data_IF_752853569208
#
_entry.id   IF_752853569208
#
_cell.length_a   1.000
_cell.length_b   1.000
_cell.length_c   1.000
_cell.angle_alpha   90.00
_cell.angle_beta   90.00
_cell.angle_gamma   90.00
#
_symmetry.space_group_name_H-M   'P 1'
#
loop_
_entity.id
_entity.type
_entity.pdbx_description
1 polymer ?
#
# COMPACT_ATOMS: atom_id res chain seq x y z
N UNK A 1 -34.98 5.39 23.91
CA UNK A 1 -35.33 4.52 24.70
C UNK A 1 -35.40 3.17 23.77
N UNK A 2 -36.45 3.33 22.87
CA UNK A 2 -36.89 1.99 22.36
C UNK A 2 -35.95 1.59 21.53
N UNK A 3 -35.30 2.33 20.22
CA UNK A 3 -34.14 2.04 19.37
C UNK A 3 -32.83 1.36 20.30
N UNK A 4 -32.32 1.91 21.01
CA UNK A 4 -31.20 1.46 21.89
C UNK A 4 -31.68 -0.09 22.19
N UNK A 5 -32.82 0.06 23.03
CA UNK A 5 -33.43 -1.81 23.26
C UNK A 5 -33.50 -2.46 22.62
N UNK A 6 -33.81 -2.29 21.13
CA UNK A 6 -34.02 -2.86 19.66
C UNK A 6 -32.58 -3.42 19.83
N UNK A 7 -31.75 -2.77 19.36
CA UNK A 7 -30.20 -2.78 19.08
C UNK A 7 -29.78 -3.60 20.04
N UNK A 8 -30.03 -3.62 21.73
CA UNK A 8 -29.16 -4.35 22.64
C UNK A 8 -29.98 -5.91 22.94
N UNK A 9 -31.27 -5.97 22.06
CA UNK A 9 -32.03 -7.22 21.84
C UNK A 9 -31.46 -7.95 20.80
N UNK A 10 -30.80 -7.19 19.54
CA UNK A 10 -30.43 -8.12 18.41
C UNK A 10 -31.35 -8.03 17.78
N UNK A 11 -32.93 -7.29 17.75
CA UNK A 11 -33.50 -6.69 16.44
C UNK A 11 -33.54 -5.15 15.75
N UNK A 12 -32.28 -5.80 15.00
CA UNK A 12 -31.65 -4.51 14.31
C UNK A 12 -32.65 -3.87 13.36
N UNK A 13 -33.67 -5.09 12.56
CA UNK A 13 -34.42 -4.70 11.33
C UNK A 13 -35.87 -3.60 12.18
N UNK A 14 -35.84 -3.55 13.27
CA UNK A 14 -36.80 -2.82 14.06
C UNK A 14 -36.12 -1.81 14.39
N UNK A 15 -35.13 -1.54 14.75
CA UNK A 15 -34.21 -0.37 15.27
C UNK A 15 -33.72 0.52 13.94
N UNK A 16 -33.61 0.04 13.31
CA UNK A 16 -33.32 1.07 11.60
C UNK A 16 -34.81 2.01 11.52
N UNK A 17 -35.94 1.41 11.20
CA UNK A 17 -36.91 2.44 10.63
C UNK A 17 -37.09 2.98 12.26
N UNK A 18 -36.65 2.85 13.45
CA UNK A 18 -36.84 3.55 14.62
C UNK A 18 -35.76 5.01 14.87
N UNK A 19 -34.64 4.76 14.52
CA UNK A 19 -33.56 5.47 14.38
C UNK A 19 -33.52 6.30 12.86
N UNK A 20 -34.46 6.01 11.62
CA UNK A 20 -35.19 6.94 11.16
C UNK A 20 -36.04 7.96 11.25
N UNK A 21 -37.29 7.21 11.93
CA UNK A 21 -37.71 8.41 13.16
C UNK A 21 -37.85 9.29 13.53
N UNK A 22 -36.31 8.99 14.27
CA UNK A 22 -35.65 10.04 15.45
C UNK A 22 -34.54 11.13 14.93
N UNK A 23 -34.42 10.98 13.68
CA UNK A 23 -33.52 11.61 12.21
C UNK A 23 -34.27 12.20 11.88
N UNK A 24 -35.72 12.02 11.73
CA UNK A 24 -36.55 12.60 10.93
C UNK A 24 -37.08 13.95 12.00
N UNK A 25 -37.53 13.52 13.22
CA UNK A 25 -37.28 15.08 14.29
C UNK A 25 -35.98 15.29 14.30
N UNK A 26 -34.56 15.27 14.28
CA UNK A 26 -33.32 15.72 14.56
C UNK A 26 -32.56 15.51 13.38
N UNK A 27 -32.50 15.67 12.11
CA UNK A 27 -31.83 16.21 10.94
C UNK A 27 -30.26 15.43 11.46
N UNK A 28 -29.83 16.68 11.87
CA UNK A 28 -28.74 16.64 12.26
C UNK A 28 -27.48 16.42 13.35
N UNK A 29 -28.10 15.22 14.17
CA UNK A 29 -27.59 14.56 15.37
C UNK A 29 -26.50 13.91 15.32
N UNK A 30 -25.75 13.71 15.18
CA UNK A 30 -24.35 12.99 15.00
C UNK A 30 -24.46 11.59 15.70
N UNK A 31 -25.18 11.65 17.18
CA UNK A 31 -25.20 10.38 17.58
C UNK A 31 -26.16 9.61 16.93
N UNK A 32 -27.86 10.04 16.93
CA UNK A 32 -28.54 9.30 16.22
C UNK A 32 -28.19 9.07 14.77
N UNK A 33 -27.69 9.71 13.96
CA UNK A 33 -27.20 9.42 12.56
C UNK A 33 -25.94 7.98 12.97
N UNK A 34 -25.18 8.15 13.63
CA UNK A 34 -23.74 6.96 14.24
C UNK A 34 -24.74 5.65 14.49
N UNK A 35 -25.72 6.30 15.18
CA UNK A 35 -26.69 4.62 15.51
C UNK A 35 -27.32 3.81 14.69
N UNK A 36 -27.90 4.76 13.66
CA UNK A 36 -28.87 4.32 12.36
C UNK A 36 -27.58 3.64 11.40
N UNK A 37 -26.09 4.31 11.02
CA UNK A 37 -25.28 3.68 10.67
C UNK A 37 -25.18 2.39 11.65
N UNK A 38 -24.77 2.14 12.55
CA UNK A 38 -24.43 0.78 13.21
C UNK A 38 -25.77 -0.18 13.39
N UNK A 39 -26.98 0.19 13.59
CA UNK A 39 -28.25 -0.64 13.47
C UNK A 39 -28.67 -1.08 11.68
N UNK A 40 -27.87 -0.78 10.94
CA UNK A 40 -28.07 -1.34 9.32
C UNK A 40 -26.60 -1.75 9.34
N UNK A 41 -25.69 -1.51 9.66
CA UNK A 41 -24.39 -2.80 9.60
C UNK A 41 -24.91 -3.82 10.58
N UNK A 42 -25.08 -3.80 11.50
CA UNK A 42 -25.77 -5.27 11.87
C UNK A 42 -26.68 -5.92 11.20
N UNK A 43 -27.70 -5.43 10.36
CA UNK A 43 -28.62 -6.23 9.87
C UNK A 43 -27.81 -6.15 8.28
N UNK A 44 -26.54 -6.10 8.21
CA UNK A 44 -25.63 -6.39 7.25
C UNK A 44 -24.47 -7.20 7.45
N UNK A 45 -24.66 -8.15 8.66
CA UNK A 45 -23.55 -8.79 9.15
C UNK A 45 -22.51 -8.50 9.95
N UNK A 46 -22.83 -6.74 10.41
CA UNK A 46 -21.16 -6.03 10.43
C UNK A 46 -20.55 -5.44 9.16
N UNK A 47 -21.18 -5.53 7.89
CA UNK A 47 -20.75 -4.87 6.65
C UNK A 47 -20.82 -3.29 7.03
N UNK A 48 -20.09 -2.25 7.01
CA UNK A 48 -20.10 -1.15 6.86
C UNK A 48 -19.98 -0.26 5.74
N UNK A 49 -19.67 -1.42 4.36
CA UNK A 49 -19.70 -0.03 3.04
C UNK A 49 -21.70 0.09 2.79
N UNK A 50 -21.12 1.17 1.74
CA UNK A 50 -22.63 1.40 1.38
C UNK A 50 -23.47 2.62 2.48
N UNK A 51 -24.64 2.07 2.24
CA UNK A 51 -25.11 3.28 3.61
C UNK A 51 -24.54 4.04 4.88
N UNK A 52 -24.37 2.92 5.69
CA UNK A 52 -23.75 2.96 6.64
C UNK A 52 -22.43 3.93 6.79
N UNK A 53 -21.36 3.64 5.64
CA UNK A 53 -20.07 4.83 6.09
C UNK A 53 -20.18 5.91 5.13
N UNK A 54 -21.76 6.04 4.32
CA UNK A 54 -22.29 7.63 4.21
C UNK A 54 -22.75 8.44 5.54
N UNK A 55 -23.25 7.82 6.49
CA UNK A 55 -23.58 7.82 7.27
C UNK A 55 -22.67 8.47 8.55
N UNK A 56 -21.80 7.29 8.70
CA UNK A 56 -20.83 7.74 9.65
C UNK A 56 -19.58 8.80 9.09
N UNK A 57 -19.53 9.24 7.59
CA UNK A 57 -19.16 10.18 6.95
C UNK A 57 -19.31 11.20 7.66
N UNK A 58 -20.62 11.68 7.03
CA UNK A 58 -21.84 12.34 7.70
C UNK A 58 -21.58 13.21 9.18
N UNK A 59 -21.75 12.22 9.98
CA UNK A 59 -21.61 12.10 11.60
C UNK A 59 -20.73 12.98 11.93
N UNK A 60 -19.31 12.06 11.26
CA UNK A 60 -17.89 13.31 11.49
C UNK A 60 -17.59 14.25 10.74
N UNK A 61 -18.60 14.56 10.07
CA UNK A 61 -18.11 16.12 9.55
C UNK A 61 -19.16 16.95 10.70
N UNK A 62 -20.08 16.42 11.28
CA UNK A 62 -21.00 17.47 12.14
C UNK A 62 -20.39 17.37 13.36
N UNK A 63 -19.41 16.25 14.06
CA UNK A 63 -18.53 15.76 15.28
C UNK A 63 -17.44 15.30 15.17
N UNK A 64 -16.48 15.73 14.70
CA UNK A 64 -15.62 15.19 14.11
C UNK A 64 -14.91 13.95 15.20
N UNK A 65 -14.51 14.40 16.33
CA UNK A 65 -14.37 13.91 17.69
C UNK A 65 -15.09 13.04 18.15
N UNK A 66 -16.20 12.52 17.30
CA UNK A 66 -17.25 11.27 17.81
C UNK A 66 -16.42 9.92 18.04
N UNK A 67 -16.58 9.93 19.46
CA UNK A 67 -16.16 8.33 19.87
C UNK A 67 -16.70 6.50 18.76
N UNK A 68 -17.60 6.91 18.92
CA UNK A 68 -18.31 5.56 18.52
C UNK A 68 -18.29 5.74 16.42
N UNK A 69 -18.40 7.08 16.30
CA UNK A 69 -18.27 6.88 14.78
C UNK A 69 -16.83 7.02 14.61
N UNK A 70 -15.73 7.58 14.96
CA UNK A 70 -14.30 7.30 14.37
C UNK A 70 -14.09 5.48 15.14
N UNK A 71 -15.01 5.18 15.98
CA UNK A 71 -14.35 3.40 16.11
C UNK A 71 -15.31 3.05 14.95
N UNK A 72 -16.57 2.92 14.49
CA UNK A 72 -16.91 2.81 12.94
C UNK A 72 -16.35 3.06 11.61
N UNK A 73 -16.06 4.05 11.53
CA UNK A 73 -15.52 4.72 10.76
C UNK A 73 -13.69 4.12 10.19
N UNK A 74 -13.01 3.36 11.52
CA UNK A 74 -11.81 2.81 11.13
C UNK A 74 -11.97 0.83 11.07
N UNK A 75 -12.91 0.70 11.95
CA UNK A 75 -13.46 -0.79 10.92
C UNK A 75 -14.09 -0.64 9.67
N UNK A 76 -14.61 0.77 9.25
CA UNK A 76 -15.00 0.53 7.77
C UNK A 76 -13.06 0.64 6.41
N UNK A 77 -12.52 1.48 7.47
CA UNK A 77 -11.43 1.19 6.66
C UNK A 77 -10.13 0.25 6.65
N UNK A 78 -10.65 -0.53 7.66
CA UNK A 78 -9.92 -2.16 7.84
C UNK A 78 -10.91 -3.22 7.17
N UNK A 79 -12.12 -3.05 6.55
CA UNK A 79 -12.92 -4.08 5.99
C UNK A 79 -12.38 -3.69 4.63
N UNK A 80 -12.28 -2.63 4.09
CA UNK A 80 -11.66 -2.15 2.83
C UNK A 80 -10.65 -2.31 2.83
N UNK A 81 -9.51 -2.83 2.99
CA UNK A 81 -8.07 -3.15 3.37
C UNK A 81 -7.35 -2.08 3.29
N UNK A 82 -7.72 -0.85 3.80
CA UNK A 82 -7.31 0.49 3.66
C UNK A 82 -6.57 0.66 5.55
N UNK A 83 -5.28 0.15 5.56
CA UNK A 83 -5.22 -0.48 7.25
C UNK A 83 -4.45 0.86 7.77
N UNK A 84 -3.78 1.78 6.31
CA UNK A 84 -2.66 3.15 7.27
C UNK A 84 -4.39 4.08 7.29
N UNK A 85 -4.88 4.25 6.79
CA UNK A 85 -6.22 5.13 7.13
C UNK A 85 -6.56 4.78 8.24
N UNK A 86 -7.58 3.66 8.68
CA UNK A 86 -7.38 2.59 9.55
C UNK A 86 -6.97 3.30 10.57
N UNK A 87 -5.56 3.02 10.69
CA UNK A 87 -4.44 3.42 12.58
C UNK A 87 -4.73 4.80 12.36
N UNK A 88 -4.73 5.58 10.94
CA UNK A 88 -4.82 7.45 11.80
C UNK A 88 -6.02 7.33 12.14
N UNK A 89 -7.47 6.92 12.21
CA UNK A 89 -8.46 6.88 12.93
C UNK A 89 -8.72 6.74 13.90
N UNK A 90 -8.09 5.38 14.76
CA UNK A 90 -8.22 4.72 15.99
C UNK A 90 -6.83 5.28 16.90
N UNK A 91 -5.78 5.68 16.13
CA UNK A 91 -4.99 6.85 16.78
C UNK A 91 -5.52 7.75 17.00
N UNK A 92 -6.56 8.50 16.54
CA UNK A 92 -7.36 9.70 16.68
C UNK A 92 -8.09 9.55 18.18
N UNK A 93 -8.89 8.23 17.97
CA UNK A 93 -9.48 7.76 19.03
C UNK A 93 -9.41 7.69 20.36
N UNK A 94 -8.04 7.15 20.28
CA UNK A 94 -7.01 6.46 21.57
C UNK A 94 -7.47 7.61 22.60
N UNK A 95 -7.20 8.95 22.13
CA UNK A 95 -7.48 9.89 23.70
C UNK A 95 -8.72 10.27 23.67
N UNK A 96 -9.47 9.91 23.24
CA UNK A 96 -11.01 10.26 23.62
C UNK A 96 -11.71 9.24 24.57
N UNK A 97 -10.84 7.61 23.99
CA UNK A 97 -11.57 6.82 25.35
C UNK A 97 -10.48 6.64 26.20
N UNK A 98 -9.29 7.74 26.59
CA UNK A 98 -8.18 7.76 27.65
C UNK A 98 -8.86 7.38 29.31
N UNK A 99 -10.06 7.60 29.48
CA UNK A 99 -10.97 8.22 30.66
C UNK A 99 -11.32 6.26 30.97
N UNK A 100 -11.28 5.37 29.62
CA UNK A 100 -12.25 4.34 29.65
C UNK A 100 -10.71 3.23 29.26
N UNK A 101 -10.70 3.01 30.91
CA UNK A 101 -9.16 2.08 30.07
C UNK A 101 -9.60 0.38 29.57
N UNK A 102 -10.79 0.22 29.38
CA UNK A 102 -11.31 -1.45 28.96
C UNK A 102 -11.07 -1.04 27.03
N UNK A 103 -12.24 -0.30 27.01
CA UNK A 103 -12.67 0.35 25.55
C UNK A 103 -10.52 0.89 25.26
N UNK A 104 -9.88 1.85 25.92
CA UNK A 104 -8.57 2.17 25.79
C UNK A 104 -7.69 0.47 24.90
N UNK A 105 -7.61 -0.34 25.82
CA UNK A 105 -7.21 -1.51 25.76
C UNK A 105 -7.47 -2.07 24.70
N UNK A 106 -8.24 -1.99 24.13
CA UNK A 106 -9.22 -2.83 22.29
C UNK A 106 -8.96 -2.11 21.43
N UNK A 107 -9.10 -0.33 21.69
CA UNK A 107 -8.27 0.01 20.64
C UNK A 107 -6.89 0.08 20.22
N UNK A 108 -5.94 0.24 21.57
CA UNK A 108 -5.28 0.04 21.40
C UNK A 108 -4.61 -1.80 20.65
N UNK A 109 -5.33 -2.20 21.08
CA UNK A 109 -5.14 -3.96 20.55
C UNK A 109 -5.55 -3.90 19.01
N UNK A 110 -6.56 -2.99 18.55
CA UNK A 110 -6.82 -2.75 17.38
C UNK A 110 -5.90 -2.63 16.44
N UNK A 111 -4.93 -1.28 16.72
CA UNK A 111 -3.98 -0.18 16.51
C UNK A 111 -2.95 -1.27 16.33
N UNK A 112 -2.26 -2.00 17.36
CA UNK A 112 -1.07 -3.14 17.09
C UNK A 112 -1.36 -3.89 16.34
N UNK A 113 -2.81 -4.54 16.29
CA UNK A 113 -3.56 -5.77 14.82
C UNK A 113 -2.82 -4.88 13.67
N UNK A 114 -3.50 -3.74 13.57
CA UNK A 114 -3.39 -2.93 12.35
C UNK A 114 -1.98 -2.46 11.76
N UNK A 115 -1.05 -2.69 12.64
CA UNK A 115 0.03 -2.05 12.65
C UNK A 115 0.84 -3.42 12.31
N UNK A 116 0.49 -4.19 13.02
CA UNK A 116 1.50 -6.00 12.58
C UNK A 116 0.73 -6.10 10.97
N UNK A 117 -0.60 -5.52 10.31
CA UNK A 117 -0.78 -5.71 9.06
C UNK A 117 -0.42 -4.93 7.89
N UNK A 118 0.22 -3.61 8.67
CA UNK A 118 0.87 -3.03 8.21
C UNK A 118 1.88 -3.24 7.58
N UNK A 119 2.90 -3.42 8.99
CA UNK A 119 4.11 -4.42 8.78
C UNK A 119 3.93 -5.28 8.10
N UNK A 120 3.31 -6.30 8.39
CA UNK A 120 3.32 -7.86 6.99
C UNK A 120 2.30 -7.75 6.01
N UNK A 121 1.62 -6.29 5.51
CA UNK A 121 1.70 -5.79 3.89
C UNK A 121 2.13 -4.67 3.27
N UNK A 122 3.18 -4.05 3.63
CA UNK A 122 4.41 -3.55 3.65
C UNK A 122 5.01 -4.23 2.99
N UNK A 123 5.31 -4.41 1.55
CA UNK A 123 6.27 -4.67 1.13
C UNK A 123 7.71 -4.57 1.48
N UNK A 124 7.80 -5.36 3.00
CA UNK A 124 9.20 -5.11 3.53
C UNK A 124 9.55 -4.59 5.03
N UNK A 125 9.14 -5.02 5.84
CA UNK A 125 10.27 -4.42 7.08
C UNK A 125 11.71 -5.36 6.96
N UNK A 126 11.35 -6.19 6.32
CA UNK A 126 12.88 -5.86 5.26
C UNK A 126 12.48 -5.72 3.97
N UNK A 127 12.99 -5.09 3.21
CA UNK A 127 13.05 -4.16 2.10
C UNK A 127 13.82 -5.48 0.96
N UNK A 128 13.61 -6.63 0.42
CA UNK A 128 14.22 -7.05 -0.28
C UNK A 128 15.48 -6.38 -1.40
N UNK A 129 16.36 -6.43 -1.34
CA UNK A 129 17.30 -5.80 -2.01
C UNK A 129 18.21 -6.79 -2.89
N UNK A 130 18.43 -6.50 -4.22
CA UNK A 130 18.98 -7.33 -5.22
C UNK A 130 20.28 -6.21 -5.17
N UNK A 131 21.17 -6.82 -4.73
CA UNK A 131 22.52 -6.29 -5.27
C UNK A 131 23.31 -6.35 -6.41
N UNK A 132 23.74 -5.55 -7.58
CA UNK A 132 24.02 -5.74 -8.74
C UNK A 132 24.78 -5.32 -9.02
N UNK A 133 25.94 -6.03 -9.69
CA UNK A 133 27.10 -5.37 -10.32
C UNK A 133 27.35 -5.16 -11.82
N UNK A 134 27.40 -3.50 -11.63
CA UNK A 134 27.00 -3.64 -13.37
C UNK A 134 28.97 -2.74 -14.09
N UNK A 135 28.90 -3.88 -14.91
CA UNK A 135 30.36 -3.72 -15.60
C UNK A 135 30.02 -3.38 -17.35
N UNK A 136 31.21 -2.63 -18.03
CA UNK A 136 31.14 -2.48 -19.46
C UNK A 136 31.99 -2.84 -20.02
N UNK A 137 31.36 -4.17 -20.97
CA UNK A 137 33.02 -4.55 -21.61
C UNK A 137 33.56 -3.68 -22.38
N UNK A 138 34.79 -3.97 -22.55
CA UNK A 138 36.02 -3.08 -22.84
C UNK A 138 36.15 -2.31 -24.44
N UNK A 139 35.39 -2.94 -25.56
CA UNK A 139 35.14 -2.48 -26.33
C UNK A 139 33.70 -1.20 -26.51
N UNK A 140 32.98 -0.89 -25.47
CA UNK A 140 32.10 0.07 -25.20
C UNK A 140 32.09 0.90 -24.43
N UNK A 141 33.78 1.06 -23.73
CA UNK A 141 33.95 1.75 -22.18
C UNK A 141 34.03 3.45 -22.88
N UNK A 142 34.42 3.58 -24.01
CA UNK A 142 34.94 4.68 -24.83
C UNK A 142 33.48 5.23 -25.27
N UNK A 143 31.77 4.46 -25.06
CA UNK A 143 30.78 4.98 -25.80
C UNK A 143 30.50 5.69 -24.59
N UNK A 144 30.29 5.67 -23.18
CA UNK A 144 29.98 6.34 -22.27
C UNK A 144 30.28 7.77 -22.01
N UNK A 145 29.60 8.36 -21.63
CA UNK A 145 29.16 9.96 -21.67
C UNK A 145 28.57 10.37 -20.44
N UNK A 146 29.38 11.01 -19.98
CA UNK A 146 28.61 11.75 -18.80
C UNK A 146 27.45 12.69 -18.73
N UNK A 147 26.66 12.42 -19.45
CA UNK A 147 25.19 13.07 -19.73
C UNK A 147 23.91 11.49 -20.32
N UNK A 148 24.52 10.56 -20.06
CA UNK A 148 24.53 9.30 -20.59
C UNK A 148 22.88 8.93 -19.41
N UNK A 149 22.07 8.54 -18.98
CA UNK A 149 21.34 8.07 -17.86
C UNK A 149 21.43 6.26 -18.37
N UNK A 150 21.68 5.57 -16.97
CA UNK A 150 21.36 4.57 -16.65
C UNK A 150 20.71 3.86 -16.12
N UNK A 151 19.87 2.77 -16.75
CA UNK A 151 18.30 2.46 -15.77
C UNK A 151 18.52 1.05 -15.62
N UNK A 152 18.27 0.65 -14.52
CA UNK A 152 18.60 -0.77 -13.95
C UNK A 152 17.02 -0.60 -13.91
N UNK A 153 16.40 -2.17 -14.28
CA UNK A 153 15.51 -2.76 -13.96
C UNK A 153 15.37 -4.31 -14.07
N UNK A 154 14.72 -5.17 -13.26
CA UNK A 154 14.07 -5.89 -13.26
C UNK A 154 12.80 -6.58 -14.10
N UNK A 155 13.53 -7.91 -14.33
CA UNK A 155 12.00 -8.71 -15.35
C UNK A 155 11.88 -9.69 -14.96
N UNK A 156 10.31 -10.75 -15.38
CA UNK A 156 10.33 -11.62 -15.59
C UNK A 156 11.07 -12.49 -16.70
N UNK A 157 12.06 -13.54 -16.74
CA UNK A 157 11.88 -14.02 -18.24
C UNK A 157 10.74 -14.60 -18.84
N UNK A 158 10.54 -14.25 -20.24
CA UNK A 158 9.65 -14.86 -20.68
C UNK A 158 7.96 -14.30 -20.76
N UNK A 159 8.30 -13.21 -19.91
CA UNK A 159 7.15 -12.31 -19.02
C UNK A 159 6.13 -11.53 -19.88
N UNK A 160 5.56 -10.24 -19.51
CA UNK A 160 5.05 -9.01 -20.08
C UNK A 160 6.18 -8.08 -20.77
N UNK A 161 6.45 -7.24 -21.18
CA UNK A 161 7.71 -7.01 -21.58
C UNK A 161 7.82 -5.14 -20.75
N UNK A 162 7.13 -5.34 -20.01
CA UNK A 162 7.04 -4.29 -18.90
C UNK A 162 8.46 -5.11 -17.78
N UNK A 163 9.14 -4.21 -17.26
CA UNK A 163 9.83 -4.71 -16.05
C UNK A 163 9.02 -3.98 -14.59
N UNK A 164 9.42 -5.33 -13.98
CA UNK A 164 8.33 -5.33 -12.79
C UNK A 164 9.30 -4.13 -11.57
N UNK A 165 10.50 -3.94 -11.43
CA UNK A 165 11.11 -2.91 -11.02
C UNK A 165 11.70 -2.13 -11.77
N UNK A 166 12.32 -0.77 -11.43
CA UNK A 166 13.41 0.06 -12.60
C UNK A 166 13.50 1.31 -11.54
N UNK A 167 14.62 1.44 -12.05
CA UNK A 167 15.48 3.00 -11.57
C UNK A 167 16.49 3.15 -12.12
N UNK A 168 16.40 5.00 -12.21
CA UNK A 168 17.69 5.66 -13.04
C UNK A 168 18.17 6.58 -12.83
N UNK A 169 19.75 6.71 -12.80
CA UNK A 169 20.91 7.39 -12.56
C UNK A 169 21.25 8.27 -13.73
N UNK A 170 21.79 9.06 -13.21
CA UNK A 170 22.56 10.36 -14.43
C UNK A 170 24.04 10.23 -13.88
N UNK A 171 24.30 10.00 -12.61
CA UNK A 171 25.96 10.09 -12.17
C UNK A 171 25.74 8.63 -11.74
N UNK A 172 27.10 7.93 -12.48
CA UNK A 172 27.54 6.77 -12.35
C UNK A 172 28.67 6.78 -12.94
N UNK A 173 29.45 5.88 -12.25
CA UNK A 173 30.86 5.48 -13.16
C UNK A 173 30.71 3.89 -13.33
N UNK A 174 31.48 3.18 -14.52
CA UNK A 174 31.71 2.09 -14.26
C UNK A 174 32.82 1.35 -13.95
N UNK A 175 33.30 -0.04 -13.41
CA UNK A 175 31.77 -0.69 -12.77
C UNK A 175 31.24 -0.06 -11.55
N UNK A 176 30.38 0.14 -11.72
CA UNK A 176 29.11 0.65 -10.31
C UNK A 176 28.56 -0.76 -9.76
N UNK A 177 28.34 -0.90 -8.36
CA UNK A 177 27.82 -1.81 -7.78
C UNK A 177 26.65 -0.59 -7.04
N UNK A 178 25.38 -1.00 -7.32
CA UNK A 178 23.84 -0.88 -7.50
C UNK A 178 22.85 -1.45 -7.13
N UNK A 179 22.11 -1.18 -6.15
CA UNK A 179 20.95 -1.99 -5.54
C UNK A 179 19.85 -1.71 -6.31
N UNK A 180 18.54 -2.64 -6.65
CA UNK A 180 17.14 -2.84 -6.82
C UNK A 180 16.41 -3.38 -5.82
N UNK A 181 15.44 -2.70 -4.88
CA UNK A 181 14.67 -2.97 -3.75
C UNK A 181 13.07 -3.12 -3.93
N UNK A 182 12.16 -3.53 -3.31
CA UNK A 182 11.12 -3.46 -3.41
C UNK A 182 10.51 -2.10 -3.14
N UNK A 183 11.42 -1.07 -3.04
CA UNK A 183 10.79 0.48 -3.13
C UNK A 183 11.07 0.93 -4.82
N UNK A 184 11.79 -0.14 -5.30
CA UNK A 184 11.48 0.03 -7.19
C UNK A 184 10.20 -0.36 -7.66
N UNK A 185 9.79 -0.75 -7.10
CA UNK A 185 8.63 -1.49 -7.60
C UNK A 185 7.57 -0.28 -8.08
N UNK A 186 7.10 -1.38 -9.62
CA UNK A 186 6.05 -0.32 -10.63
C UNK A 186 5.22 -0.82 -9.95
N UNK A 187 4.78 -1.81 -9.60
CA UNK A 187 3.07 -2.30 -9.24
C UNK A 187 3.07 -2.89 -7.60
N UNK A 188 1.84 -2.72 -6.95
CA UNK A 188 1.46 -2.31 -5.50
C UNK A 188 1.72 -3.12 -5.17
N UNK A 189 2.16 -4.08 -4.02
CA UNK A 189 1.82 -5.31 -3.27
C UNK A 189 2.01 -6.84 -3.38
N UNK A 190 3.59 -6.48 -4.15
CA UNK A 190 4.53 -8.01 -4.50
C UNK A 190 5.82 -7.67 -3.39
N UNK A 191 6.76 -8.05 -3.51
CA UNK A 191 8.11 -8.23 -3.44
C UNK A 191 8.87 -8.57 -4.18
N UNK A 192 9.96 -8.33 -4.58
CA UNK A 192 11.42 -8.95 -5.54
C UNK A 192 11.57 -10.21 -5.09
N UNK A 193 11.27 -10.57 -3.93
CA UNK A 193 11.91 -12.00 -3.94
C UNK A 193 10.38 -13.19 -3.89
N UNK A 194 9.25 -12.41 -4.00
CA UNK A 194 8.42 -13.51 -4.57
C UNK A 194 7.94 -14.49 -5.88
N UNK A 195 9.59 -13.70 -6.70
CA UNK A 195 9.24 -14.45 -8.01
C UNK A 195 9.93 -15.10 -8.11
N UNK A 196 9.69 -16.37 -8.73
CA UNK A 196 10.57 -17.29 -8.82
C UNK A 196 11.87 -17.22 -9.68
N UNK A 197 11.85 -16.31 -10.28
CA UNK A 197 13.04 -16.38 -11.36
C UNK A 197 12.80 -14.95 -11.97
N UNK A 198 13.77 -13.87 -11.95
CA UNK A 198 14.22 -12.86 -12.55
C UNK A 198 15.21 -12.57 -13.53
N UNK A 199 15.29 -11.93 -14.10
CA UNK A 199 16.47 -11.05 -14.58
C UNK A 199 16.51 -10.06 -14.46
N UNK A 200 18.03 -9.20 -14.28
CA UNK A 200 18.32 -8.26 -14.04
C UNK A 200 19.10 -7.54 -15.56
N UNK A 201 18.31 -6.07 -15.76
CA UNK A 201 18.73 -5.69 -17.10
C UNK A 201 19.79 -4.04 -17.11
N UNK A 202 20.20 -3.90 -17.83
CA UNK A 202 21.04 -2.18 -17.87
C UNK A 202 20.63 -1.67 -19.22
N UNK A 203 20.14 -0.68 -18.99
CA UNK A 203 20.38 0.00 -20.61
C UNK A 203 20.86 1.33 -20.16
N UNK A 204 22.44 1.99 -20.88
CA UNK A 204 22.82 3.35 -20.90
C UNK A 204 22.27 4.15 -21.84
N UNK A 205 21.10 4.64 -21.71
CA UNK A 205 20.38 5.37 -22.93
C UNK A 205 20.98 6.92 -22.72
N UNK A 206 21.28 7.35 -24.45
CA UNK A 206 21.68 8.08 -24.73
C UNK A 206 20.95 9.57 -24.93
N UNK A 207 19.56 9.07 -25.26
CA UNK A 207 18.25 10.24 -25.18
C UNK A 207 17.92 10.42 -23.54
N UNK A 208 18.57 9.63 -22.72
CA UNK A 208 17.68 9.89 -21.35
C UNK A 208 16.43 9.11 -21.64
N UNK A 209 15.57 8.66 -22.67
CA UNK A 209 14.26 8.30 -22.65
C UNK A 209 14.65 6.52 -22.16
N UNK A 210 13.36 6.28 -21.61
CA UNK A 210 12.78 5.09 -21.02
C UNK A 210 12.49 3.96 -22.37
N UNK A 211 12.47 4.89 -23.59
CA UNK A 211 12.27 3.27 -24.95
C UNK A 211 14.07 3.32 -25.30
N UNK A 212 13.79 1.89 -26.28
CA UNK A 212 15.34 1.69 -26.90
C UNK A 212 15.16 2.80 -27.56
N UNK A 213 16.66 3.54 -27.66
CA UNK A 213 17.01 4.13 -29.11
C UNK A 213 18.09 3.81 -29.73
N UNK A 214 18.19 4.32 -31.13
CA UNK A 214 19.46 3.65 -31.58
C UNK A 214 21.03 4.67 -30.89
N UNK A 215 21.96 3.50 -30.89
CA UNK A 215 22.86 3.81 -29.73
C UNK A 215 23.42 3.56 -28.00
N UNK A 216 22.31 3.44 -27.99
CA UNK A 216 22.02 2.87 -26.58
C UNK A 216 22.81 1.28 -26.44
N UNK A 217 23.28 1.72 -24.94
CA UNK A 217 24.14 0.32 -24.77
C UNK A 217 23.07 -0.33 -23.61
N UNK A 218 22.91 -1.93 -23.90
CA UNK A 218 22.38 -2.70 -22.82
C UNK A 218 23.02 -4.03 -22.53
N UNK A 219 22.74 -4.73 -21.48
CA UNK A 219 23.30 -5.75 -20.95
C UNK A 219 21.82 -6.51 -20.24
N UNK A 220 21.83 -7.90 -19.88
CA UNK A 220 21.31 -8.72 -18.77
C UNK A 220 22.15 -9.58 -18.76
N UNK A 221 21.72 -10.25 -17.07
CA UNK A 221 22.07 -10.97 -16.38
C UNK A 221 21.69 -12.28 -16.64
N UNK A 222 22.13 -13.54 -16.76
CA UNK A 222 21.62 -14.51 -16.51
C UNK A 222 20.06 -14.51 -15.48
N UNK A 223 19.73 -16.13 -15.97
CA UNK A 223 18.23 -15.83 -14.95
C UNK A 223 18.17 -16.60 -13.64
N UNK A 224 17.93 -16.21 -12.71
CA UNK A 224 18.31 -16.42 -11.00
C UNK A 224 16.86 -16.30 -10.19
N UNK A 225 16.82 -17.27 -9.40
CA UNK A 225 16.05 -16.83 -8.21
C UNK A 225 16.53 -16.19 -7.02
N UNK A 226 15.73 -14.73 -6.72
CA UNK A 226 15.72 -13.90 -5.72
C UNK A 226 16.35 -14.49 -4.55
N UNK A 227 15.37 -15.09 -3.63
CA UNK A 227 15.70 -15.37 -2.59
C UNK A 227 16.85 -16.00 -2.07
N UNK A 228 17.53 -16.58 -3.21
CA UNK A 228 18.89 -17.35 -3.15
C UNK A 228 19.80 -16.45 -3.92
N UNK A 229 20.02 -15.30 -3.90
CA UNK A 229 20.82 -14.23 -4.83
C UNK A 229 21.98 -13.46 -4.32
N UNK A 230 22.88 -14.00 -4.59
CA UNK A 230 23.89 -13.36 -3.97
C UNK A 230 24.04 -11.59 -4.82
N UNK A 231 25.18 -11.53 -4.92
CA UNK A 231 25.82 -10.20 -5.91
C UNK A 231 25.37 -10.49 -6.82
N UNK A 232 24.47 -9.64 -8.19
CA UNK A 232 24.46 -10.28 -9.69
C UNK A 232 25.52 -9.56 -10.24
N UNK A 233 26.12 -9.81 -11.39
CA UNK A 233 27.01 -9.48 -12.53
C UNK A 233 26.37 -9.18 -13.72
N UNK A 234 26.11 -8.28 -14.20
CA UNK A 234 25.66 -7.73 -15.21
C UNK A 234 26.89 -6.78 -16.42
N UNK A 235 27.46 -7.53 -17.46
CA UNK A 235 27.49 -6.97 -18.55
C UNK A 235 27.03 -6.30 -19.41
N UNK A 236 27.67 -5.01 -19.46
CA UNK A 236 26.86 -4.13 -21.06
C UNK A 236 27.81 -4.39 -22.28
N UNK A 237 26.97 -5.24 -23.01
CA UNK A 237 27.91 -5.64 -24.46
C UNK A 237 27.28 -5.89 -25.52
N UNK A 238 26.10 -5.45 -25.06
CA UNK A 238 24.88 -5.44 -26.84
C UNK A 238 24.89 -3.33 -26.75
N UNK A 239 24.90 -3.61 -28.51
CA UNK A 239 24.41 -1.72 -28.46
C UNK A 239 22.84 -1.87 -29.44
N UNK A 240 22.27 -1.15 -29.07
CA UNK A 240 21.18 -0.92 -30.06
C UNK A 240 20.95 -0.55 -31.08
N UNK A 241 20.74 -1.28 -32.76
CA UNK A 241 20.54 -0.69 -33.68
C UNK A 241 19.43 -0.05 -34.22
#
# INVERSE_FOLDING_TARGET
MLANALMATGRYDEAVPAYRHLLGLSPNDPETIIRLADAIAMTQGGALAGEPEGLISQALQIQPNHPQGLWLFGISKEQQGAFDQALVVFQRLAPMVANEPEVLSEVNAVIARIESQIVGNTPGSGSFTLKARIEIAPQWASAVTPGDTLFLFARVPDGPPMPIAARRTQSFSLPLQWELSDLDLLMSGQSLSDYPVLQIGVRISKSGSANRSPGDLSGLSERFAPKNAGEITIVVDQQAR
#
